data_IF_279667968344
#
_entry.id   IF_279667968344
#
_cell.length_a   1.000
_cell.length_b   1.000
_cell.length_c   1.000
_cell.angle_alpha   90.00
_cell.angle_beta   90.00
_cell.angle_gamma   90.00
#
_symmetry.space_group_name_H-M   'P 1'
#
loop_
_entity.id
_entity.type
_entity.pdbx_description
1 polymer ?
#
# COMPACT_ATOMS: atom_id res chain seq x y z
N UNK A 1 -45.69 10.78 19.10
CA UNK A 1 -44.65 11.31 18.23
C UNK A 1 -43.90 11.33 18.95
N UNK A 2 -42.51 10.41 18.22
CA UNK A 2 -41.40 11.24 18.67
C UNK A 2 -40.48 10.64 17.84
N UNK A 3 -39.73 11.46 16.90
CA UNK A 3 -38.46 10.89 15.94
C UNK A 3 -37.41 10.89 16.63
N UNK A 4 -36.44 10.09 16.36
CA UNK A 4 -34.93 10.08 16.55
C UNK A 4 -34.32 10.63 15.60
N UNK A 5 -33.79 11.86 16.10
CA UNK A 5 -32.84 12.77 15.38
C UNK A 5 -31.81 11.34 15.25
N UNK A 6 -31.59 11.40 14.33
CA UNK A 6 -30.64 10.14 13.41
C UNK A 6 -28.79 11.53 13.06
N UNK A 7 -28.27 11.98 14.04
CA UNK A 7 -27.17 12.76 13.91
C UNK A 7 -26.36 11.92 12.73
N UNK A 8 -26.50 12.32 11.63
CA UNK A 8 -25.67 12.13 10.32
C UNK A 8 -24.22 12.91 10.79
N UNK A 9 -23.59 12.08 10.91
CA UNK A 9 -21.93 12.63 11.30
C UNK A 9 -21.61 12.66 9.79
N UNK A 10 -21.25 14.07 9.13
CA UNK A 10 -21.33 14.02 7.88
C UNK A 10 -19.66 13.60 7.54
N UNK A 11 -19.65 12.82 7.41
CA UNK A 11 -18.70 12.41 6.23
C UNK A 11 -19.25 12.93 4.78
N UNK A 12 -18.42 14.43 4.58
CA UNK A 12 -18.58 15.06 3.43
C UNK A 12 -17.97 14.63 2.11
N UNK A 13 -18.76 13.22 1.34
CA UNK A 13 -18.17 13.31 0.39
C UNK A 13 -17.48 13.86 -0.64
N UNK A 14 -16.28 14.24 -0.41
CA UNK A 14 -15.45 14.65 -1.34
C UNK A 14 -15.85 14.21 -3.25
N UNK A 15 -16.51 15.11 -3.74
CA UNK A 15 -16.01 14.80 -5.17
C UNK A 15 -15.01 14.49 -5.88
N UNK A 16 -15.11 13.44 -6.57
CA UNK A 16 -13.87 13.26 -7.79
C UNK A 16 -13.36 14.51 -8.33
N UNK A 17 -14.07 15.44 -8.93
CA UNK A 17 -14.43 16.59 -9.37
C UNK A 17 -13.42 17.96 -8.48
N UNK A 18 -12.90 18.05 -7.14
CA UNK A 18 -12.51 18.36 -6.14
C UNK A 18 -10.94 17.97 -6.00
N UNK A 19 -10.41 16.79 -6.66
CA UNK A 19 -9.26 16.18 -6.19
C UNK A 19 -8.56 16.54 -7.19
N UNK A 20 -7.26 17.12 -7.11
CA UNK A 20 -6.02 17.23 -8.12
C UNK A 20 -5.17 15.46 -8.39
N UNK A 21 -4.87 15.50 -9.46
CA UNK A 21 -4.15 14.60 -10.07
C UNK A 21 -2.78 14.15 -9.13
N UNK A 22 -2.06 15.38 -8.71
CA UNK A 22 -1.43 15.27 -7.70
C UNK A 22 -1.52 15.00 -6.28
N UNK A 23 -3.11 14.84 -5.67
CA UNK A 23 -3.82 14.80 -4.53
C UNK A 23 -3.71 13.05 -4.51
N UNK A 24 -4.31 12.65 -5.70
CA UNK A 24 -4.78 10.91 -6.49
C UNK A 24 -3.81 10.49 -6.04
N UNK A 25 -2.22 11.00 -6.71
CA UNK A 25 -1.05 9.84 -6.73
C UNK A 25 -1.06 10.02 -5.24
N UNK A 26 -0.77 11.28 -4.81
CA UNK A 26 -0.56 11.32 -3.38
C UNK A 26 -1.40 9.65 -2.15
N UNK A 27 -2.38 10.15 -2.24
CA UNK A 27 -3.44 9.32 -1.59
C UNK A 27 -3.02 7.72 -1.89
N UNK A 28 -2.63 7.80 -3.25
CA UNK A 28 -2.45 6.31 -4.01
C UNK A 28 -1.09 5.59 -3.49
N UNK A 29 -0.17 6.56 -3.10
CA UNK A 29 0.87 6.36 -2.58
C UNK A 29 0.93 5.94 -0.94
N UNK A 30 0.05 6.66 -0.32
CA UNK A 30 0.07 6.89 1.07
C UNK A 30 -1.29 5.16 1.14
N UNK A 31 -2.29 5.20 0.72
CA UNK A 31 -2.51 3.60 0.56
C UNK A 31 -2.04 2.56 0.34
N UNK A 32 -1.31 2.46 -0.51
CA UNK A 32 -0.18 1.54 -0.98
C UNK A 32 0.93 1.38 -0.11
N UNK A 33 1.55 2.77 0.83
CA UNK A 33 2.10 2.10 2.15
C UNK A 33 1.75 1.50 3.05
N UNK A 34 0.10 1.97 3.61
CA UNK A 34 -0.17 0.99 4.82
C UNK A 34 -0.82 -0.25 4.31
N UNK A 35 -1.24 -0.32 3.59
CA UNK A 35 -1.18 -1.68 2.48
C UNK A 35 -0.11 -2.69 2.90
N UNK A 36 1.15 -2.12 2.32
CA UNK A 36 2.71 -2.89 2.57
C UNK A 36 2.97 -3.32 4.61
N UNK A 37 2.83 -2.42 4.99
CA UNK A 37 2.73 -2.13 6.49
C UNK A 37 2.13 -3.52 6.98
N UNK A 38 0.62 -3.36 7.06
CA UNK A 38 0.00 -4.19 7.44
C UNK A 38 -0.01 -5.47 6.68
N UNK A 39 0.56 -5.98 5.70
CA UNK A 39 0.68 -6.83 5.11
C UNK A 39 2.06 -8.29 5.67
N UNK A 40 3.10 -6.70 5.92
CA UNK A 40 4.43 -7.39 6.49
C UNK A 40 3.91 -7.76 8.19
N UNK A 41 3.43 -7.12 8.65
CA UNK A 41 2.58 -6.99 9.84
C UNK A 41 2.00 -8.29 10.12
N UNK A 42 1.04 -8.78 8.80
CA UNK A 42 0.73 -10.12 9.18
C UNK A 42 1.66 -11.11 8.79
N UNK A 43 2.18 -11.06 8.43
CA UNK A 43 3.55 -12.32 8.16
C UNK A 43 3.53 -12.31 6.65
N UNK A 44 3.09 -11.56 5.94
CA UNK A 44 2.93 -11.63 4.40
C UNK A 44 4.29 -11.03 3.71
N UNK A 45 4.33 -11.74 2.83
CA UNK A 45 5.44 -11.48 1.32
C UNK A 45 4.95 -10.40 0.56
N UNK A 46 5.13 -9.05 0.46
CA UNK A 46 4.90 -8.08 -0.16
C UNK A 46 6.25 -7.90 -1.90
N UNK A 47 5.21 -8.13 -2.64
CA UNK A 47 5.86 -7.69 -4.07
C UNK A 47 5.89 -6.78 -4.47
N UNK A 48 7.00 -5.77 -4.75
CA UNK A 48 7.15 -4.63 -5.32
C UNK A 48 7.83 -4.10 -6.48
N UNK A 49 7.99 -3.11 -6.90
CA UNK A 49 9.26 -2.50 -7.73
C UNK A 49 9.43 -1.66 -6.93
N UNK A 50 11.04 -1.10 -7.40
CA UNK A 50 11.67 -0.76 -6.73
C UNK A 50 11.88 1.04 -7.46
N UNK A 51 12.63 1.88 -6.74
CA UNK A 51 12.33 3.15 -7.73
C UNK A 51 13.50 2.88 -8.84
N UNK A 52 14.46 2.22 -9.02
CA UNK A 52 15.23 1.47 -10.45
C UNK A 52 14.47 0.33 -11.40
N UNK A 53 13.19 0.55 -10.93
CA UNK A 53 12.32 -0.44 -11.84
C UNK A 53 12.56 -1.63 -11.60
N UNK A 54 13.42 -2.54 -10.65
CA UNK A 54 13.34 -3.84 -10.06
C UNK A 54 12.59 -4.12 -9.24
N UNK A 55 12.23 -5.45 -9.35
CA UNK A 55 10.96 -6.43 -9.11
C UNK A 55 11.82 -6.69 -7.74
N UNK A 56 11.16 -6.66 -6.42
CA UNK A 56 11.68 -6.77 -5.04
C UNK A 56 10.27 -7.37 -4.04
N UNK A 57 10.91 -8.34 -3.37
CA UNK A 57 10.36 -8.85 -1.92
C UNK A 57 10.74 -8.28 -0.77
N UNK A 58 9.41 -7.84 -0.32
CA UNK A 58 9.83 -7.38 1.34
C UNK A 58 9.02 -8.26 2.51
N UNK A 59 9.94 -8.94 3.28
CA UNK A 59 9.38 -9.79 4.34
C UNK A 59 10.02 -9.06 5.93
N UNK A 60 8.53 -9.47 6.64
CA UNK A 60 8.85 -8.61 7.91
C UNK A 60 9.71 -9.77 8.81
N UNK A 61 10.96 -10.04 9.16
CA UNK A 61 11.78 -10.96 10.12
C UNK A 61 11.10 -11.09 11.32
N UNK A 62 11.08 -11.91 12.56
CA UNK A 62 11.22 -12.07 13.79
C UNK A 62 11.21 -11.03 14.65
N UNK A 63 12.60 -10.63 14.30
CA UNK A 63 13.31 -9.08 15.17
C UNK A 63 12.59 -8.14 14.66
N UNK A 64 11.86 -7.76 14.23
CA UNK A 64 10.49 -6.54 13.26
C UNK A 64 11.82 -6.02 11.96
N UNK A 65 12.60 -6.17 11.93
CA UNK A 65 13.62 -5.58 10.35
C UNK A 65 12.48 -6.18 9.41
N UNK A 66 12.78 -5.35 8.15
CA UNK A 66 12.39 -5.87 6.80
C UNK A 66 13.69 -6.01 5.99
N UNK A 67 13.37 -7.54 5.82
CA UNK A 67 14.30 -8.03 4.58
C UNK A 67 13.89 -7.49 3.16
N UNK A 68 14.15 -7.11 2.51
CA UNK A 68 14.38 -7.11 0.48
C UNK A 68 14.98 -7.86 0.13
N UNK A 69 14.59 -8.04 -0.92
CA UNK A 69 15.00 -9.47 -1.61
C UNK A 69 15.49 -8.98 -2.94
N UNK A 70 15.63 -8.48 -3.94
CA UNK A 70 15.99 -8.36 -4.98
C UNK A 70 16.04 -9.47 -6.18
N UNK A 71 15.31 -9.35 -6.77
CA UNK A 71 14.37 -10.53 -7.56
C UNK A 71 15.01 -10.44 -9.03
N UNK A 72 16.41 -9.97 -9.16
CA UNK A 72 17.12 -10.46 -10.21
C UNK A 72 16.76 -11.65 -11.34
N UNK A 73 16.25 -10.64 -12.86
CA UNK A 73 16.45 -12.19 -13.53
C UNK A 73 17.64 -12.61 -13.74
N UNK A 74 17.65 -13.89 -12.19
CA UNK A 74 18.36 -14.67 -13.48
C UNK A 74 18.21 -16.10 -14.32
N UNK A 75 18.30 -14.89 -15.73
CA UNK A 75 18.88 -15.64 -16.91
C UNK A 75 19.68 -16.33 -16.10
N UNK A 76 19.89 -17.56 -15.48
CA UNK A 76 20.29 -19.10 -15.41
C UNK A 76 20.61 -19.39 -16.53
N UNK A 77 21.21 -18.93 -17.59
CA UNK A 77 21.72 -19.95 -18.29
C UNK A 77 21.95 -20.84 -18.14
N UNK A 78 22.00 -22.28 -18.31
CA UNK A 78 22.38 -23.41 -17.88
C UNK A 78 21.82 -24.46 -19.01
N UNK A 79 22.37 -24.73 -19.97
CA UNK A 79 22.49 -25.57 -20.91
C UNK A 79 21.57 -25.60 -22.30
#
# INVERSE_FOLDING_TARGET
MQRAKTTQEGSVLRSFSDVSTSEIAELALNAGKEAREKALDAGLEVRCTDEQGRKVIDKKLPDGTIKTTILDESKSDDE
#
